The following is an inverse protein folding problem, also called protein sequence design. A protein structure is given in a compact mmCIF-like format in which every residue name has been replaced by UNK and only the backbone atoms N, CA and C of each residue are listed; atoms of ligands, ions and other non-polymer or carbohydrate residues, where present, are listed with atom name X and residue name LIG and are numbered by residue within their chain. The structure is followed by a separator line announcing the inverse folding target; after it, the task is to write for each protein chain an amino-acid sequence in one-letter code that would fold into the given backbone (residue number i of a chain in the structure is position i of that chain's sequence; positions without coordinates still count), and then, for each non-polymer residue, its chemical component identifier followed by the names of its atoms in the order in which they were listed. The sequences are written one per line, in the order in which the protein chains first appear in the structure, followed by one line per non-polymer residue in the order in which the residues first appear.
data_IF_201973560594
#
_entry.id   IF_201973560594
#
_cell.length_a   1.000
_cell.length_b   1.000
_cell.length_c   1.000
_cell.angle_alpha   90.00
_cell.angle_beta   90.00
_cell.angle_gamma   90.00
#
_symmetry.space_group_name_H-M   'P 1'
#
loop_
_entity.id
_entity.type
_entity.pdbx_description
1 polymer ?
#
# COMPACT_ATOMS: atom_id res chain seq x y z
N UNK A 1 -41.49 -31.83 -7.11
CA UNK A 1 -40.67 -32.96 -7.34
C UNK A 1 -39.36 -32.31 -7.39
N UNK A 2 -38.09 -32.39 -6.81
CA UNK A 2 -36.63 -32.16 -6.47
C UNK A 2 -35.68 -33.41 -6.78
N UNK A 3 -34.87 -32.92 -7.85
CA UNK A 3 -33.97 -33.63 -8.35
C UNK A 3 -32.48 -32.97 -8.58
N UNK A 4 -31.51 -33.99 -8.81
CA UNK A 4 -30.55 -33.16 -9.14
C UNK A 4 -29.73 -33.45 -10.40
N UNK A 5 -29.40 -32.48 -11.22
CA UNK A 5 -28.72 -31.83 -12.41
C UNK A 5 -27.14 -32.17 -12.50
N UNK A 6 -26.44 -32.65 -13.31
CA UNK A 6 -24.53 -32.37 -12.85
C UNK A 6 -24.81 -31.59 -14.11
N UNK A 7 -23.68 -30.45 -14.29
CA UNK A 7 -23.52 -29.77 -15.46
C UNK A 7 -22.12 -29.50 -15.20
N UNK A 8 -21.33 -29.88 -16.35
CA UNK A 8 -19.78 -29.81 -17.01
C UNK A 8 -19.24 -28.40 -17.49
N UNK A 9 -19.13 -27.66 -17.27
CA UNK A 9 -18.54 -25.86 -17.76
C UNK A 9 -17.20 -25.63 -17.59
N UNK A 10 -16.63 -24.90 -18.94
CA UNK A 10 -15.47 -24.87 -19.32
C UNK A 10 -14.95 -22.89 -19.25
N UNK A 11 -14.26 -22.52 -18.45
CA UNK A 11 -13.49 -21.15 -18.08
C UNK A 11 -12.34 -21.37 -17.95
N UNK A 12 -11.82 -20.14 -19.11
CA UNK A 12 -10.12 -20.51 -19.61
C UNK A 12 -9.33 -21.39 -19.91
N UNK A 13 -10.00 -22.81 -20.32
CA UNK A 13 -9.42 -23.94 -20.83
C UNK A 13 -9.72 -25.21 -19.41
N UNK A 14 -10.20 -24.48 -18.86
CA UNK A 14 -10.31 -25.66 -17.16
C UNK A 14 -11.75 -26.28 -17.28
N UNK A 15 -11.88 -27.46 -16.96
CA UNK A 15 -13.11 -27.98 -16.93
C UNK A 15 -13.58 -28.32 -15.61
N UNK A 16 -14.57 -28.04 -15.04
CA UNK A 16 -14.91 -28.22 -13.59
C UNK A 16 -16.70 -28.68 -13.99
N UNK A 17 -17.02 -29.53 -13.23
CA UNK A 17 -18.24 -30.18 -13.02
C UNK A 17 -19.55 -30.08 -11.19
N UNK A 18 -20.34 -28.91 -11.92
CA UNK A 18 -21.29 -29.02 -11.00
C UNK A 18 -22.76 -29.38 -10.32
N UNK A 19 -23.41 -29.96 -9.70
CA UNK A 19 -24.44 -30.65 -9.60
C UNK A 19 -25.31 -29.62 -8.79
N UNK A 20 -26.19 -29.05 -10.21
CA UNK A 20 -27.89 -28.49 -9.60
C UNK A 20 -28.55 -28.92 -8.82
N UNK A 21 -29.00 -28.69 -7.98
CA UNK A 21 -30.60 -29.10 -7.17
C UNK A 21 -31.69 -28.41 -8.46
N UNK A 22 -32.43 -28.81 -8.56
CA UNK A 22 -33.88 -28.63 -9.66
C UNK A 22 -35.39 -28.86 -8.95
N UNK A 23 -35.99 -27.92 -9.15
CA UNK A 23 -37.28 -27.95 -8.55
C UNK A 23 -38.39 -28.33 -10.00
N UNK A 24 -39.30 -29.24 -10.14
CA UNK A 24 -40.27 -29.43 -11.09
C UNK A 24 -41.24 -28.28 -11.01
N UNK A 25 -41.35 -27.07 -12.20
CA UNK A 25 -41.99 -25.81 -12.50
C UNK A 25 -43.17 -26.25 -13.44
N UNK A 26 -44.62 -25.38 -13.49
CA UNK A 26 -45.57 -25.46 -14.54
C UNK A 26 -44.93 -25.86 -15.91
N UNK A 27 -45.82 -26.72 -16.16
CA UNK A 27 -45.31 -27.57 -18.01
C UNK A 27 -46.00 -26.50 -18.86
N UNK A 28 -44.98 -25.85 -19.45
CA UNK A 28 -45.38 -24.84 -20.89
C UNK A 28 -46.09 -26.11 -22.12
N UNK A 29 -47.20 -25.60 -22.75
CA UNK A 29 -48.00 -26.21 -23.35
C UNK A 29 -48.63 -27.30 -23.09
N UNK A 30 -48.56 -27.78 -21.41
CA UNK A 30 -49.35 -28.89 -21.11
C UNK A 30 -47.94 -29.94 -21.31
N UNK A 31 -47.30 -29.98 -22.07
CA UNK A 31 -46.23 -31.31 -22.53
C UNK A 31 -44.67 -31.06 -22.80
N UNK A 32 -44.22 -30.13 -22.12
CA UNK A 32 -42.66 -29.39 -21.67
C UNK A 32 -42.42 -29.74 -20.56
N UNK A 33 -41.75 -30.13 -19.16
CA UNK A 33 -41.60 -30.58 -18.31
C UNK A 33 -40.15 -29.22 -18.19
N UNK A 34 -40.91 -28.21 -17.14
CA UNK A 34 -39.77 -27.04 -17.17
C UNK A 34 -39.23 -27.35 -15.30
N UNK A 35 -37.83 -27.13 -14.92
CA UNK A 35 -37.26 -27.44 -14.08
C UNK A 35 -36.78 -25.97 -13.85
N UNK A 36 -36.60 -25.85 -12.38
CA UNK A 36 -36.40 -24.77 -12.05
C UNK A 36 -35.04 -24.47 -11.12
N UNK A 37 -33.93 -24.22 -11.43
CA UNK A 37 -32.61 -24.29 -10.47
C UNK A 37 -32.91 -23.49 -9.26
N UNK A 38 -32.23 -24.45 -8.04
CA UNK A 38 -32.73 -23.51 -6.85
C UNK A 38 -30.87 -23.16 -6.11
N UNK A 39 -30.10 -23.81 -6.80
CA UNK A 39 -28.77 -23.30 -6.31
C UNK A 39 -27.92 -22.17 -7.28
N UNK A 40 -27.32 -21.39 -6.41
CA UNK A 40 -26.62 -20.48 -6.30
C UNK A 40 -25.29 -21.00 -7.33
N UNK A 41 -24.54 -20.66 -8.32
CA UNK A 41 -23.33 -20.93 -8.89
C UNK A 41 -22.32 -19.78 -8.44
N UNK A 42 -22.65 -18.88 -7.33
CA UNK A 42 -21.92 -17.77 -7.38
C UNK A 42 -20.87 -18.26 -5.88
N UNK A 43 -19.31 -18.13 -6.20
CA UNK A 43 -18.62 -18.06 -5.27
C UNK A 43 -17.78 -17.21 -4.85
N UNK A 44 -17.97 -17.44 -3.65
CA UNK A 44 -16.73 -16.21 -2.31
C UNK A 44 -15.32 -16.78 -3.33
N UNK A 45 -15.01 -15.32 -3.50
CA UNK A 45 -13.49 -14.87 -3.91
C UNK A 45 -13.05 -13.58 -2.76
N UNK A 46 -11.79 -14.51 -1.81
CA UNK A 46 -11.17 -13.14 -0.87
C UNK A 46 -10.42 -12.43 -1.22
N UNK A 47 -10.63 -11.06 -1.08
CA UNK A 47 -9.70 -10.01 -1.72
C UNK A 47 -8.94 -9.57 -0.45
N UNK A 48 -7.55 -9.39 0.02
CA UNK A 48 -6.46 -8.87 0.73
C UNK A 48 -5.87 -7.57 -0.21
N UNK A 49 -5.52 -6.65 0.83
CA UNK A 49 -4.56 -5.86 0.18
C UNK A 49 -3.78 -5.03 1.26
N UNK A 50 -2.62 -4.94 1.01
CA UNK A 50 -1.53 -4.22 1.87
C UNK A 50 -1.04 -3.09 1.13
N UNK A 51 -1.80 -1.86 1.70
CA UNK A 51 -1.36 -0.44 1.26
C UNK A 51 -2.31 -0.17 -0.15
N UNK A 52 -3.21 -1.08 -0.06
CA UNK A 52 -4.48 -0.61 -1.51
C UNK A 52 -5.73 -1.16 -0.92
N UNK A 53 -6.45 0.12 -0.56
CA UNK A 53 -7.85 -0.25 0.09
C UNK A 53 -8.79 -0.41 -1.18
N UNK A 54 -8.90 -0.60 -1.88
CA UNK A 54 -9.96 -0.73 -3.51
C UNK A 54 -9.34 -1.44 -4.63
N UNK A 55 -10.37 -1.72 -5.14
CA UNK A 55 -10.04 -2.69 -6.29
C UNK A 55 -11.46 -2.68 -7.43
N UNK A 56 -10.91 -2.79 -8.75
CA UNK A 56 -12.10 -3.00 -9.73
C UNK A 56 -11.82 -4.23 -10.77
N UNK A 57 -13.22 -4.61 -10.71
CA UNK A 57 -13.41 -5.94 -12.17
C UNK A 57 -13.90 -5.29 -13.29
N UNK A 58 -13.51 -5.03 -14.41
CA UNK A 58 -14.28 -4.50 -15.41
C UNK A 58 -14.28 -2.99 -14.61
N UNK A 59 -15.75 -2.49 -15.13
CA UNK A 59 -16.24 -1.00 -14.29
C UNK A 59 -16.21 -0.97 -12.97
N UNK A 60 -16.67 -1.94 -12.32
CA UNK A 60 -16.74 -2.15 -10.76
C UNK A 60 -15.91 -2.05 -10.36
N UNK A 61 -16.27 -1.10 -8.88
CA UNK A 61 -15.15 -0.78 -8.31
C UNK A 61 -15.69 -0.90 -6.58
N UNK A 62 -14.98 -1.37 -5.94
CA UNK A 62 -15.47 -2.24 -4.64
C UNK A 62 -13.93 -1.63 -3.51
N UNK A 63 -14.39 -1.51 -2.25
CA UNK A 63 -13.44 -1.47 -1.06
C UNK A 63 -13.26 -2.95 -0.21
N UNK A 64 -12.09 -2.94 -0.16
CA UNK A 64 -11.45 -3.98 0.43
C UNK A 64 -11.83 -3.55 2.18
N UNK A 65 -12.08 -2.55 2.73
CA UNK A 65 -12.01 -1.82 3.86
C UNK A 65 -12.06 -3.10 4.82
N UNK A 66 -10.78 -3.42 5.69
CA UNK A 66 -10.18 -4.35 6.46
C UNK A 66 -11.17 -4.14 8.11
N UNK A 67 -12.03 -5.32 7.76
CA UNK A 67 -13.17 -5.64 8.87
C UNK A 67 -12.42 -5.64 10.42
N UNK A 68 -11.36 -5.96 10.30
CA UNK A 68 -10.33 -5.66 11.68
C UNK A 68 -9.17 -5.98 11.32
N UNK A 69 -7.86 -5.70 11.96
CA UNK A 69 -6.37 -6.28 11.94
C UNK A 69 -6.29 -7.29 11.71
N UNK A 70 -7.39 -8.47 12.00
CA UNK A 70 -6.96 -10.41 12.23
C UNK A 70 -7.79 -10.64 11.17
N UNK A 71 -8.81 -9.85 10.48
CA UNK A 71 -9.76 -10.35 9.71
C UNK A 71 -9.03 -10.79 7.96
N UNK A 72 -9.11 -11.65 7.77
CA UNK A 72 -8.16 -12.26 6.25
C UNK A 72 -9.50 -11.75 5.49
N UNK A 73 -9.02 -10.66 4.53
CA UNK A 73 -9.57 -10.01 3.23
C UNK A 73 -11.23 -9.72 3.18
N UNK A 74 -12.02 -9.35 2.43
CA UNK A 74 -13.30 -9.42 2.12
C UNK A 74 -13.38 -10.32 1.02
N UNK A 75 -14.37 -10.99 1.20
CA UNK A 75 -15.37 -11.89 0.15
C UNK A 75 -16.06 -11.19 -0.14
N UNK A 76 -16.19 -11.51 -1.69
CA UNK A 76 -17.06 -11.25 -2.61
C UNK A 76 -17.81 -12.04 -3.46
N UNK A 77 -18.95 -12.25 -4.17
CA UNK A 77 -19.64 -13.60 -4.77
C UNK A 77 -19.45 -13.31 -6.01
N UNK A 78 -18.88 -13.96 -6.92
CA UNK A 78 -18.46 -14.35 -8.18
C UNK A 78 -19.47 -15.26 -9.24
N UNK A 79 -19.69 -15.30 -9.80
CA UNK A 79 -20.33 -16.72 -11.07
C UNK A 79 -18.65 -17.04 -11.43
N UNK A 80 -18.97 -18.36 -12.20
CA UNK A 80 -17.66 -18.89 -13.07
C UNK A 80 -17.59 -18.30 -13.71
N UNK A 81 -15.95 -18.01 -14.31
CA UNK A 81 -15.65 -16.97 -14.94
C UNK A 81 -14.33 -16.57 -15.20
N UNK A 82 -13.75 -16.00 -16.23
CA UNK A 82 -12.50 -14.96 -16.13
C UNK A 82 -12.38 -13.69 -15.60
N UNK A 83 -11.74 -13.45 -14.69
CA UNK A 83 -12.07 -11.88 -13.84
C UNK A 83 -10.33 -11.51 -13.94
N UNK A 84 -10.67 -10.02 -13.84
CA UNK A 84 -8.91 -9.21 -13.84
C UNK A 84 -9.58 -8.92 -12.62
N UNK A 85 -8.75 -8.93 -11.57
CA UNK A 85 -8.68 -7.88 -10.03
C UNK A 85 -7.36 -6.56 -10.86
N UNK A 86 -8.18 -5.28 -10.82
CA UNK A 86 -7.68 -4.08 -10.98
C UNK A 86 -7.13 -3.06 -9.79
N UNK A 87 -6.08 -3.18 -8.60
CA UNK A 87 -6.51 -2.84 -8.02
C UNK A 87 -6.38 -1.09 -8.24
N UNK A 88 -6.70 -0.22 -7.53
CA UNK A 88 -7.03 1.45 -7.31
C UNK A 88 -6.06 1.86 -6.96
N UNK A 89 -4.75 2.00 -7.72
CA UNK A 89 -3.78 2.79 -7.10
C UNK A 89 -3.88 4.38 -6.29
N UNK A 90 -3.81 4.46 -4.95
CA UNK A 90 -4.01 5.46 -4.07
C UNK A 90 -3.67 6.97 -4.46
N UNK A 91 -2.54 6.87 -5.28
CA UNK A 91 -1.63 7.99 -5.95
C UNK A 91 -0.67 7.79 -6.59
N UNK A 92 0.26 8.62 -7.20
CA UNK A 92 1.49 8.08 -8.03
C UNK A 92 2.74 7.90 -7.46
N UNK A 93 2.94 7.56 -5.91
CA UNK A 93 4.14 6.92 -5.63
C UNK A 93 3.42 5.59 -5.30
N UNK A 94 2.90 4.76 -6.15
CA UNK A 94 2.36 3.83 -5.08
C UNK A 94 1.83 3.43 -6.82
N UNK A 95 3.06 1.61 -7.02
CA UNK A 95 2.40 0.84 -7.89
C UNK A 95 1.97 -0.78 -7.77
N UNK A 96 1.03 -1.12 -7.95
CA UNK A 96 0.42 -2.10 -8.01
C UNK A 96 0.00 -2.73 -9.28
N UNK A 97 0.21 -4.55 -8.87
CA UNK A 97 -0.08 -5.15 -10.61
C UNK A 97 -1.67 -5.75 -9.96
N UNK A 98 -2.18 -6.25 -11.77
CA UNK A 98 -3.49 -6.43 -11.67
C UNK A 98 -3.16 -8.24 -11.30
N UNK A 99 -4.52 -8.87 -10.78
CA UNK A 99 -4.28 -10.42 -10.78
C UNK A 99 -5.50 -10.94 -11.54
N UNK A 100 -5.09 -11.72 -12.68
CA UNK A 100 -6.03 -12.86 -12.99
C UNK A 100 -6.67 -13.89 -12.25
N UNK A 101 -7.74 -13.87 -12.02
CA UNK A 101 -8.80 -14.90 -11.81
C UNK A 101 -9.70 -15.67 -12.58
N UNK A 102 -9.13 -17.49 -12.03
CA UNK A 102 -10.40 -18.03 -12.94
C UNK A 102 -11.53 -18.47 -12.12
N UNK A 103 -12.36 -18.05 -11.83
CA UNK A 103 -14.17 -18.61 -10.86
C UNK A 103 -14.34 -19.98 -11.34
N UNK A 104 -14.32 -20.96 -10.54
CA UNK A 104 -14.83 -22.31 -11.27
C UNK A 104 -15.87 -22.37 -10.18
N UNK A 105 -15.97 -24.31 -9.94
CA UNK A 105 -16.43 -24.34 -8.53
C UNK A 105 -15.98 -24.11 -7.05
N UNK A 106 -14.71 -23.90 -7.63
CA UNK A 106 -13.73 -23.18 -6.19
C UNK A 106 -12.90 -22.46 -7.04
N UNK A 107 -12.62 -21.16 -6.12
CA UNK A 107 -11.52 -20.03 -6.62
C UNK A 107 -10.20 -20.85 -6.95
N UNK A 108 -9.53 -20.29 -7.91
CA UNK A 108 -8.16 -20.80 -8.68
C UNK A 108 -7.62 -19.74 -8.78
N UNK A 109 -6.25 -19.14 -8.86
CA UNK A 109 -5.57 -17.93 -8.29
C UNK A 109 -3.93 -18.57 -8.38
N UNK A 110 -3.12 -17.70 -8.99
CA UNK A 110 -2.14 -17.49 -9.02
C UNK A 110 -1.01 -17.27 -7.92
N UNK A 111 -1.75 -16.16 -7.48
CA UNK A 111 -1.02 -15.30 -6.54
C UNK A 111 -1.89 -15.11 -4.89
N UNK A 112 -2.02 -16.60 -4.56
CA UNK A 112 -2.89 -16.57 -3.19
C UNK A 112 -1.53 -16.89 -1.96
N UNK A 113 -1.56 -15.97 -0.95
CA UNK A 113 -0.77 -15.99 0.13
C UNK A 113 -1.09 -17.05 0.64
N UNK A 114 -2.22 -18.01 0.59
CA UNK A 114 -2.55 -18.95 1.31
C UNK A 114 -3.85 -18.77 2.50
N UNK A 115 -3.78 -17.37 2.32
CA UNK A 115 -4.92 -16.74 3.30
C UNK A 115 -6.15 -15.86 2.47
N UNK A 116 -5.49 -15.56 1.49
CA UNK A 116 -6.79 -15.03 0.21
C UNK A 116 -6.67 -15.65 -1.10
N UNK A 117 -7.56 -15.38 -1.85
CA UNK A 117 -7.44 -15.96 -3.23
C UNK A 117 -6.96 -14.81 -3.67
N UNK A 118 -6.85 -13.62 -3.86
CA UNK A 118 -6.42 -12.53 -4.23
C UNK A 118 -5.88 -11.68 -3.17
N UNK A 119 -4.16 -11.03 -3.44
CA UNK A 119 -4.08 -10.25 -2.45
C UNK A 119 -3.25 -9.38 -3.30
N UNK A 120 -3.50 -8.08 -3.18
CA UNK A 120 -3.00 -6.83 -3.65
C UNK A 120 -1.87 -6.41 -2.66
N UNK A 121 -0.28 -6.13 -3.47
CA UNK A 121 0.51 -5.40 -2.70
C UNK A 121 0.85 -4.41 -2.95
N UNK A 122 0.75 -3.40 -2.53
CA UNK A 122 1.50 -1.74 -2.72
C UNK A 122 2.82 -2.08 -3.19
N UNK A 123 3.84 -1.63 -4.20
CA UNK A 123 5.11 -1.57 -4.14
C UNK A 123 5.27 0.46 -4.24
N UNK A 124 6.42 0.45 -3.70
CA UNK A 124 6.90 2.16 -3.90
C UNK A 124 7.40 2.54 -4.60
N UNK A 125 7.23 3.51 -5.27
CA UNK A 125 8.50 3.57 -6.64
C UNK A 125 9.71 4.92 -6.34
N UNK A 126 10.26 5.39 -7.50
CA UNK A 126 11.20 6.45 -7.33
C UNK A 126 10.71 7.64 -7.09
N UNK A 127 9.76 7.83 -7.15
CA UNK A 127 8.79 9.12 -7.24
C UNK A 127 8.79 9.26 -5.51
N UNK A 128 8.15 8.08 -4.50
CA UNK A 128 8.41 8.61 -3.24
C UNK A 128 9.35 8.69 -2.87
N UNK A 129 10.98 8.34 -3.36
CA UNK A 129 12.42 8.52 -2.81
C UNK A 129 12.92 9.59 -2.99
N UNK A 130 11.93 10.33 -4.43
CA UNK A 130 12.56 11.40 -4.82
C UNK A 130 11.65 12.48 -3.90
N UNK A 131 10.33 12.19 -3.58
CA UNK A 131 9.29 13.68 -2.55
C UNK A 131 10.76 13.24 -1.10
N UNK A 132 10.99 12.48 -0.68
CA UNK A 132 11.19 12.14 0.73
C UNK A 132 12.84 13.15 0.49
N UNK A 133 13.72 12.50 -0.33
CA UNK A 133 15.13 13.27 -0.31
C UNK A 133 14.47 15.35 -0.52
N UNK A 134 12.93 15.39 -0.86
CA UNK A 134 13.07 16.53 -0.46
C UNK A 134 12.78 17.30 0.62
N UNK A 135 11.79 16.35 1.14
CA UNK A 135 11.52 16.83 2.17
C UNK A 135 12.61 16.48 3.89
N UNK A 136 13.59 15.73 3.10
CA UNK A 136 15.29 15.50 4.05
C UNK A 136 16.11 16.91 3.84
N UNK A 137 15.94 17.56 2.89
CA UNK A 137 16.79 18.41 2.19
C UNK A 137 16.57 20.11 3.17
N UNK A 138 14.64 20.30 2.72
CA UNK A 138 13.96 20.99 3.37
C UNK A 138 14.18 21.32 5.01
N UNK A 139 14.33 19.71 5.75
CA UNK A 139 14.59 20.09 6.93
C UNK A 139 16.14 20.51 7.37
N UNK A 140 16.77 19.75 6.76
CA UNK A 140 18.34 20.38 6.71
C UNK A 140 19.06 21.57 5.88
N UNK A 141 18.25 22.23 5.04
CA UNK A 141 17.88 23.59 5.16
C UNK A 141 17.48 24.68 5.91
N UNK A 142 16.14 24.35 7.03
CA UNK A 142 15.85 24.91 7.70
C UNK A 142 16.66 24.66 9.19
N UNK A 143 17.17 24.13 9.53
CA UNK A 143 18.42 23.88 10.51
C UNK A 143 19.62 23.81 9.96
N UNK A 144 19.97 24.43 8.97
CA UNK A 144 21.16 24.75 8.63
C UNK A 144 21.55 25.83 8.49
N UNK A 145 20.90 26.74 9.01
CA UNK A 145 20.68 28.41 9.24
C UNK A 145 20.97 28.93 10.71
N UNK A 146 21.30 30.05 10.96
CA UNK A 146 21.76 30.55 12.60
C UNK A 146 20.32 31.77 12.59
N UNK A 147 18.83 31.36 13.26
CA UNK A 147 19.00 30.94 14.76
C UNK A 147 17.90 29.93 13.97
N UNK A 148 17.73 29.63 13.18
CA UNK A 148 17.17 28.13 12.49
C UNK A 148 17.11 27.23 12.63
N UNK A 149 18.18 27.02 12.96
CA UNK A 149 18.83 25.66 14.09
C UNK A 149 17.90 25.79 15.48
N UNK A 150 18.19 26.33 16.12
CA UNK A 150 17.07 26.28 17.27
C UNK A 150 16.05 26.18 17.72
N UNK A 151 15.08 25.71 16.34
CA UNK A 151 14.44 24.89 16.23
C UNK A 151 13.88 23.08 16.75
N UNK A 152 13.17 22.58 17.30
CA UNK A 152 13.06 22.02 18.04
C UNK A 152 12.87 20.76 17.04
N UNK A 153 12.88 20.67 15.76
CA UNK A 153 13.22 19.96 15.02
C UNK A 153 14.44 19.34 14.59
N UNK A 154 15.66 20.10 14.80
CA UNK A 154 16.80 20.24 14.88
C UNK A 154 17.48 19.55 15.73
N UNK A 155 18.74 18.81 15.10
CA UNK A 155 19.54 17.97 16.29
C UNK A 155 20.27 18.78 17.58
N UNK A 156 19.85 18.11 18.54
CA UNK A 156 20.40 18.80 20.13
C UNK A 156 22.24 19.11 19.15
N UNK A 157 22.56 18.49 18.38
CA UNK A 157 24.03 18.47 18.68
C UNK A 157 24.63 19.94 17.72
N UNK A 158 23.82 20.72 17.07
CA UNK A 158 23.73 22.27 16.29
C UNK A 158 23.19 22.90 17.05
N UNK A 159 22.09 22.53 18.28
CA UNK A 159 21.23 23.22 18.73
C UNK A 159 22.32 24.08 19.85
N UNK A 160 21.85 25.16 20.55
CA UNK A 160 21.98 25.42 21.42
C UNK A 160 22.59 27.23 21.64
N UNK A 161 22.90 27.55 23.09
CA UNK A 161 23.11 29.41 23.15
C UNK A 161 24.54 29.61 22.94
N UNK A 162 25.34 28.74 22.85
CA UNK A 162 27.08 29.01 22.58
C UNK A 162 27.08 29.03 21.29
N UNK A 163 26.14 28.30 20.35
CA UNK A 163 26.04 28.55 18.69
C UNK A 163 25.99 30.23 17.96
N UNK A 164 27.29 30.28 17.66
CA UNK A 164 27.02 31.79 17.13
C UNK A 164 27.01 31.77 15.61
N UNK A 165 27.43 30.96 14.63
CA UNK A 165 27.49 30.21 13.19
C UNK A 165 27.04 28.72 12.89
N UNK A 166 26.05 28.64 12.21
CA UNK A 166 26.17 27.54 11.25
C UNK A 166 26.20 27.73 9.83
N UNK A 167 26.07 26.71 9.29
CA UNK A 167 26.28 26.16 7.95
C UNK A 167 25.92 25.16 7.53
N UNK A 168 25.80 24.99 5.63
CA UNK A 168 25.45 23.36 5.87
C UNK A 168 26.92 23.50 4.54
N UNK A 169 27.90 22.44 5.01
CA UNK A 169 28.62 22.08 4.35
C UNK A 169 28.36 20.58 3.33
N UNK A 170 27.79 19.82 3.81
CA UNK A 170 26.94 18.61 2.73
C UNK A 170 25.53 17.92 2.96
N UNK A 171 25.21 18.15 1.87
CA UNK A 171 23.40 17.70 2.18
C UNK A 171 23.50 16.37 1.37
N UNK A 172 22.48 15.57 1.66
CA UNK A 172 22.11 14.07 1.24
C UNK A 172 21.55 15.20 -0.10
N UNK A 173 22.33 13.94 -1.34
CA UNK A 173 21.80 13.85 -2.78
C UNK A 173 20.52 12.68 -2.83
N UNK A 174 21.22 11.61 -2.36
CA UNK A 174 20.15 10.61 -2.49
C UNK A 174 20.18 10.07 -0.98
N UNK A 175 19.11 8.84 -0.51
CA UNK A 175 18.94 8.45 0.41
C UNK A 175 18.94 6.74 0.50
N UNK A 176 19.46 6.44 1.11
CA UNK A 176 19.61 4.75 1.42
C UNK A 176 18.22 4.59 1.69
N UNK A 177 17.29 3.60 1.23
CA UNK A 177 15.98 2.92 1.80
C UNK A 177 16.75 1.53 2.92
N UNK A 178 15.92 1.30 3.67
CA UNK A 178 16.04 0.09 4.64
C UNK A 178 15.61 -1.01 3.29
N UNK A 179 16.29 -1.69 3.93
CA UNK A 179 16.18 -3.60 2.93
C UNK A 179 14.42 -3.75 3.48
N UNK A 180 14.53 -3.64 4.75
CA UNK A 180 12.71 -4.03 5.42
C UNK A 180 11.67 -3.43 5.44
N UNK A 181 11.96 -2.27 4.95
CA UNK A 181 11.05 -0.99 5.03
C UNK A 181 11.38 -0.61 3.79
N UNK A 182 10.81 -0.48 2.86
CA UNK A 182 11.05 0.46 1.22
C UNK A 182 10.59 2.10 1.71
N UNK A 183 9.84 2.81 2.44
CA UNK A 183 9.46 3.68 2.89
C UNK A 183 10.14 4.14 4.05
N UNK A 184 11.16 4.02 4.49
CA UNK A 184 11.88 4.70 5.53
C UNK A 184 13.36 4.92 4.96
N UNK A 185 13.79 5.99 4.52
CA UNK A 185 15.28 6.60 4.12
C UNK A 185 15.99 7.18 5.05
N UNK A 186 17.20 7.26 4.50
CA UNK A 186 18.19 8.23 5.65
C UNK A 186 18.99 8.52 4.72
N UNK A 187 19.75 9.76 5.06
CA UNK A 187 20.46 10.27 4.65
C UNK A 187 21.31 11.09 5.03
N UNK A 188 23.05 10.96 4.67
CA UNK A 188 24.09 11.47 5.82
C UNK A 188 24.07 13.34 5.15
N UNK A 189 24.46 14.29 6.49
CA UNK A 189 24.36 15.35 6.16
C UNK A 189 25.56 16.38 7.08
N UNK A 190 26.37 17.01 7.03
CA UNK A 190 27.36 17.63 7.46
C UNK A 190 26.92 19.19 7.66
N UNK A 191 27.05 19.43 9.29
CA UNK A 191 26.88 21.39 9.53
C UNK A 191 28.38 21.31 9.79
N UNK A 192 28.69 22.79 9.62
CA UNK A 192 30.23 23.54 10.32
C UNK A 192 29.38 24.23 11.11
N UNK A 193 29.57 23.95 12.05
CA UNK A 193 29.28 25.10 13.55
C UNK A 193 29.95 25.30 14.02
N UNK A 194 29.91 27.00 14.58
CA UNK A 194 30.74 27.78 15.68
C UNK A 194 30.16 27.65 16.78
N UNK A 195 31.04 27.54 17.83
CA UNK A 195 30.13 27.82 18.84
C UNK A 195 31.10 28.71 19.96
N UNK A 196 30.93 29.46 21.04
CA UNK A 196 31.77 30.34 21.54
C UNK A 196 31.64 30.20 22.87
N UNK A 197 32.69 30.30 23.95
CA UNK A 197 32.61 30.11 25.28
C UNK A 197 34.74 29.59 25.82
N UNK A 198 34.18 29.19 26.91
CA UNK A 198 35.96 28.94 27.35
C UNK A 198 36.16 27.65 27.38
N UNK A 199 35.72 26.49 27.02
CA UNK A 199 35.79 24.97 27.01
C UNK A 199 35.41 24.73 25.74
N UNK A 200 34.31 24.66 24.91
CA UNK A 200 34.51 24.27 23.79
C UNK A 200 34.55 25.54 22.41
N UNK A 201 34.82 26.68 22.46
CA UNK A 201 34.96 27.32 21.59
C UNK A 201 35.67 27.05 20.35
N UNK A 202 35.36 27.27 19.21
CA UNK A 202 36.46 27.02 17.98
C UNK A 202 34.87 26.62 16.84
N UNK A 203 35.63 26.51 15.58
CA UNK A 203 34.48 25.91 14.64
C UNK A 203 34.86 24.25 13.74
N UNK A 204 33.77 23.41 14.14
CA UNK A 204 34.14 22.31 13.86
C UNK A 204 32.67 21.51 12.81
N UNK A 205 33.34 20.66 12.50
CA UNK A 205 31.90 19.66 11.51
C UNK A 205 31.35 18.57 12.27
N UNK A 206 29.71 18.52 12.47
CA UNK A 206 29.16 18.02 12.58
C UNK A 206 28.53 16.90 11.54
N UNK A 207 28.35 15.93 11.58
CA UNK A 207 28.04 14.55 10.85
C UNK A 207 26.86 14.35 11.50
N UNK A 208 25.05 14.39 11.00
CA UNK A 208 24.02 14.10 11.39
C UNK A 208 24.02 12.50 10.26
N UNK A 209 22.91 12.07 10.80
CA UNK A 209 21.82 11.34 9.79
C UNK A 209 20.32 11.89 9.67
N UNK A 210 19.77 12.21 8.46
CA UNK A 210 18.15 12.46 8.47
C UNK A 210 17.32 11.13 7.98
N UNK A 211 16.58 11.21 8.63
CA UNK A 211 15.54 10.03 8.73
C UNK A 211 14.01 10.54 7.95
N UNK A 212 13.90 9.69 7.18
CA UNK A 212 12.22 10.29 6.42
C UNK A 212 11.78 8.71 6.65
N UNK A 213 10.48 9.02 7.47
CA UNK A 213 9.25 7.54 7.38
C UNK A 213 8.10 8.02 6.72
N UNK A 214 7.55 7.70 5.72
CA UNK A 214 6.27 8.28 5.13
C UNK A 214 5.27 6.97 6.03
N UNK A 215 4.14 8.38 5.88
CA UNK A 215 2.76 7.80 7.04
C UNK A 215 1.92 7.21 6.15
N UNK A 216 1.22 6.26 7.38
CA UNK A 216 -0.01 5.23 6.43
C UNK A 216 -1.29 5.67 7.36
N UNK A 217 -2.28 5.52 6.50
CA UNK A 217 -3.89 5.68 7.18
C UNK A 217 -3.60 4.02 8.28
N UNK A 218 -4.64 4.16 9.31
CA UNK A 218 -4.90 2.74 9.68
C UNK A 218 -5.66 1.44 8.86
N UNK A 219 -5.51 2.19 7.26
CA UNK A 219 -5.94 0.80 6.27
C UNK A 219 -4.51 0.08 5.89
N UNK A 220 -3.37 0.99 6.06
CA UNK A 220 -2.06 0.80 5.51
C UNK A 220 -1.95 1.41 4.32
N UNK A 221 -2.66 2.64 3.83
CA UNK A 221 -2.76 3.09 2.41
C UNK A 221 -1.47 4.55 3.02
N UNK A 222 -0.68 4.67 1.94
CA UNK A 222 -0.10 5.93 1.70
C UNK A 222 -0.56 7.05 2.42
N UNK A 223 -0.23 7.68 3.17
CA UNK A 223 -0.87 9.17 3.73
C UNK A 223 -0.20 10.34 2.32
N UNK A 224 -1.37 11.19 1.75
CA UNK A 224 -0.62 12.20 1.19
C UNK A 224 -1.49 13.44 1.66
N UNK A 225 -1.08 14.76 1.73
CA UNK A 225 -0.93 16.07 2.23
C UNK A 225 -2.05 16.59 0.72
N UNK A 226 -2.69 17.94 1.57
CA UNK A 226 -3.76 18.61 0.56
C UNK A 226 -3.30 18.85 -0.50
N UNK A 227 -2.04 19.33 -0.57
CA UNK A 227 -1.11 19.31 -1.95
C UNK A 227 -0.41 17.82 -2.62
N UNK A 228 -1.09 17.00 -2.55
CA UNK A 228 -0.83 15.79 -3.12
C UNK A 228 0.70 14.91 -2.66
N UNK A 229 1.62 15.46 -1.99
CA UNK A 229 2.87 15.38 -1.68
C UNK A 229 2.46 14.00 -0.75
N UNK A 230 3.44 13.07 -0.36
CA UNK A 230 3.18 11.99 0.72
C UNK A 230 3.60 12.73 2.21
N UNK A 231 2.96 12.47 3.25
CA UNK A 231 3.01 12.73 4.78
C UNK A 231 4.07 12.08 5.10
N UNK A 232 5.60 13.00 5.27
CA UNK A 232 6.46 12.39 5.91
C UNK A 232 6.59 12.65 7.26
N UNK A 233 7.36 11.73 8.47
CA UNK A 233 8.08 11.97 9.51
C UNK A 233 9.33 12.51 9.20
N UNK A 234 9.78 13.52 9.41
CA UNK A 234 11.32 13.71 8.95
C UNK A 234 12.19 14.14 10.55
N UNK A 235 13.17 13.72 10.73
CA UNK A 235 14.12 14.11 11.79
C UNK A 235 14.99 13.72 11.73
N UNK A 236 16.21 14.02 12.59
CA UNK A 236 17.79 13.72 12.81
C UNK A 236 17.81 12.39 13.96
N UNK A 237 18.48 11.12 13.37
CA UNK A 237 19.04 10.54 13.60
C UNK A 237 19.30 11.12 15.26
N UNK A 238 19.32 10.07 16.20
CA UNK A 238 19.65 10.18 18.07
C UNK A 238 21.08 9.57 18.12
#
# INVERSE_FOLDING_TARGET
DTRMVTATMQVNGERFTHAFRVTSDEATMGVLDNWKIRDSLAVPVTVDGDGIDQFSVGETKASIDKASFFMEGRSFLFYPGAYNFTPVVPNEYVDATPVPVSVLDEVHTRNSDGSSDVTFKATYNDKLEAAALEAAQALVESCGTYPGNQGDDCSSLIQGQSVTAISIKEKPTSLDSYSFDPTSFSGSVTYTVTTEGTLFAGTRDVGLTVKVDARFDDDGVLKVTADGKPDFKVSFAY
#
